data_IF_541829494586
#
_entry.id   IF_541829494586
#
_cell.length_a   1.000
_cell.length_b   1.000
_cell.length_c   1.000
_cell.angle_alpha   90.00
_cell.angle_beta   90.00
_cell.angle_gamma   90.00
#
_symmetry.space_group_name_H-M   'P 1'
#
loop_
_entity.id
_entity.type
_entity.pdbx_description
1 polymer ?
#
# COMPACT_ATOMS: atom_id res chain seq x y z
N UNK A 1 -15.49 -11.75 15.39
CA UNK A 1 -16.28 -11.15 14.01
C UNK A 1 -16.88 -11.95 13.38
N UNK A 2 -18.02 -12.05 12.49
CA UNK A 2 -18.95 -13.17 12.35
C UNK A 2 -18.67 -13.14 10.90
N UNK A 3 -18.64 -14.48 10.57
CA UNK A 3 -18.68 -14.92 9.06
C UNK A 3 -19.26 -16.60 8.57
N UNK A 4 -19.75 -16.50 7.67
CA UNK A 4 -20.51 -17.75 7.27
C UNK A 4 -19.77 -18.71 6.65
N UNK A 5 -19.88 -19.91 6.91
CA UNK A 5 -19.26 -21.08 6.32
C UNK A 5 -20.73 -22.07 5.66
N UNK A 6 -20.15 -22.15 4.65
CA UNK A 6 -21.71 -23.40 4.40
C UNK A 6 -20.55 -23.98 3.26
N UNK A 7 -21.65 -25.09 3.17
CA UNK A 7 -21.33 -26.21 2.16
C UNK A 7 -22.49 -26.64 1.20
N UNK A 8 -22.35 -25.70 -0.20
CA UNK A 8 -23.49 -25.84 -1.34
C UNK A 8 -22.88 -26.25 -2.42
N UNK A 9 -23.57 -26.62 -3.54
CA UNK A 9 -23.41 -26.95 -4.97
C UNK A 9 -23.09 -26.04 -5.50
N UNK A 10 -22.32 -25.73 -6.53
CA UNK A 10 -21.84 -24.35 -7.14
C UNK A 10 -23.46 -23.96 -8.00
N UNK A 11 -24.00 -24.87 -8.27
CA UNK A 11 -25.47 -24.54 -9.15
C UNK A 11 -26.28 -23.47 -8.55
N UNK A 12 -26.47 -23.27 -7.32
CA UNK A 12 -26.78 -22.59 -6.82
C UNK A 12 -26.00 -20.90 -6.75
N UNK A 13 -24.96 -20.84 -6.99
CA UNK A 13 -24.01 -19.99 -6.89
C UNK A 13 -23.48 -19.19 -8.57
N UNK A 14 -23.96 -20.19 -9.63
CA UNK A 14 -24.28 -19.60 -11.41
C UNK A 14 -24.87 -18.38 -11.04
N UNK A 15 -25.93 -18.39 -10.14
CA UNK A 15 -26.70 -17.41 -10.56
C UNK A 15 -26.28 -15.48 -9.96
N UNK A 16 -25.34 -15.41 -9.25
CA UNK A 16 -24.41 -14.71 -8.12
C UNK A 16 -23.37 -14.02 -9.17
N UNK A 17 -22.40 -14.64 -9.38
CA UNK A 17 -21.04 -14.34 -10.02
C UNK A 17 -20.77 -15.79 -11.02
N UNK A 18 -19.68 -15.36 -11.83
CA UNK A 18 -19.26 -16.53 -12.74
C UNK A 18 -18.36 -17.70 -11.91
N UNK A 19 -18.29 -18.90 -12.41
CA UNK A 19 -18.27 -19.80 -11.85
C UNK A 19 -16.64 -20.36 -13.08
N UNK A 20 -15.93 -20.53 -12.57
CA UNK A 20 -14.68 -21.29 -13.77
C UNK A 20 -15.46 -22.66 -13.28
N UNK A 21 -15.43 -23.02 -15.32
CA UNK A 21 -16.03 -24.69 -15.27
C UNK A 21 -15.13 -26.06 -14.50
N UNK A 22 -14.13 -25.63 -14.46
CA UNK A 22 -13.62 -26.62 -13.23
C UNK A 22 -14.39 -26.76 -11.77
N UNK A 23 -15.19 -25.64 -11.72
CA UNK A 23 -16.13 -25.95 -10.24
C UNK A 23 -17.17 -26.02 -10.51
N UNK A 24 -18.34 -26.31 -11.86
CA UNK A 24 -19.36 -26.35 -11.80
C UNK A 24 -19.79 -27.94 -11.64
N UNK A 25 -21.22 -28.26 -11.25
CA UNK A 25 -21.52 -29.04 -10.78
C UNK A 25 -21.15 -29.73 -9.32
N UNK A 26 -20.09 -29.36 -8.69
CA UNK A 26 -20.18 -29.25 -7.35
C UNK A 26 -20.08 -29.02 -5.70
N UNK A 27 -19.71 -29.80 -4.92
CA UNK A 27 -19.77 -29.80 -3.97
C UNK A 27 -18.54 -28.59 -3.09
N UNK A 28 -18.97 -27.17 -2.78
CA UNK A 28 -17.67 -26.34 -2.56
C UNK A 28 -18.17 -25.74 -0.94
N UNK A 29 -17.40 -25.28 -0.52
CA UNK A 29 -17.49 -24.50 0.85
C UNK A 29 -17.39 -22.89 0.51
N UNK A 30 -18.46 -22.21 0.38
CA UNK A 30 -18.59 -21.27 0.86
C UNK A 30 -18.00 -20.22 1.99
N UNK A 31 -17.14 -19.28 2.24
CA UNK A 31 -16.67 -18.50 3.27
C UNK A 31 -16.79 -16.97 2.71
N UNK A 32 -17.96 -16.82 3.91
CA UNK A 32 -18.20 -15.38 3.51
C UNK A 32 -17.19 -14.54 4.63
N UNK A 33 -16.65 -13.22 4.36
CA UNK A 33 -15.89 -12.99 5.02
C UNK A 33 -16.10 -11.20 4.86
N UNK A 34 -16.37 -10.73 5.69
CA UNK A 34 -16.41 -9.31 5.90
C UNK A 34 -15.49 -8.28 5.53
N UNK A 35 -15.28 -7.47 4.32
CA UNK A 35 -14.34 -7.20 4.03
C UNK A 35 -14.15 -5.85 5.53
N UNK A 36 -13.17 -5.66 5.73
CA UNK A 36 -12.28 -4.51 6.48
C UNK A 36 -12.08 -3.35 5.89
N UNK A 37 -13.44 -2.35 6.07
CA UNK A 37 -12.99 -1.05 5.33
C UNK A 37 -11.64 -0.59 5.53
N UNK A 38 -10.72 -0.88 5.19
CA UNK A 38 -9.57 0.41 4.85
C UNK A 38 -10.23 1.43 5.31
N UNK A 39 -10.32 1.65 6.98
CA UNK A 39 -10.21 3.82 6.49
C UNK A 39 -9.17 4.03 5.39
N UNK A 40 -9.75 4.30 4.49
CA UNK A 40 -9.28 5.29 3.59
C UNK A 40 -8.53 6.87 4.07
N UNK A 41 -7.82 6.84 5.16
CA UNK A 41 -7.23 7.45 5.61
C UNK A 41 -5.78 7.52 4.46
N UNK A 42 -6.03 8.16 3.50
CA UNK A 42 -5.20 8.83 3.05
C UNK A 42 -3.19 8.63 3.52
N UNK A 43 -2.86 7.45 3.68
CA UNK A 43 -1.80 6.92 4.23
C UNK A 43 -0.60 8.38 3.66
N UNK A 44 -0.19 9.29 4.97
CA UNK A 44 0.59 10.38 4.84
C UNK A 44 1.91 10.20 4.46
N UNK A 45 1.75 10.04 2.74
CA UNK A 45 3.16 10.43 2.41
C UNK A 45 3.81 11.11 2.50
N UNK A 46 3.72 12.41 3.29
CA UNK A 46 4.30 13.18 3.99
C UNK A 46 4.99 12.52 4.97
N UNK A 47 6.26 11.64 5.13
CA UNK A 47 7.32 11.45 6.14
C UNK A 47 7.64 9.76 5.58
N UNK A 48 7.17 9.34 4.87
CA UNK A 48 7.35 8.12 4.65
C UNK A 48 8.80 7.82 4.19
N UNK A 49 9.47 8.76 3.33
CA UNK A 49 11.10 8.71 3.25
C UNK A 49 12.01 9.73 4.37
N UNK A 50 10.95 9.69 5.82
CA UNK A 50 11.69 10.44 6.54
C UNK A 50 13.31 9.75 7.32
N UNK A 51 13.17 8.24 7.10
CA UNK A 51 13.82 6.85 7.43
C UNK A 51 15.21 7.22 6.20
N UNK A 52 15.17 7.33 5.48
CA UNK A 52 16.31 8.08 4.51
C UNK A 52 16.72 9.38 4.38
N UNK A 53 16.04 10.29 5.57
CA UNK A 53 16.53 11.70 5.73
C UNK A 53 17.83 11.39 6.19
N UNK A 54 19.30 11.71 5.56
CA UNK A 54 20.60 11.55 5.84
C UNK A 54 20.55 13.09 6.62
N UNK A 55 20.68 13.42 7.72
CA UNK A 55 21.06 14.84 8.38
C UNK A 55 22.10 15.58 7.92
N UNK A 56 23.37 14.67 7.74
CA UNK A 56 24.66 15.10 7.42
C UNK A 56 25.33 15.82 6.19
N UNK A 57 24.39 14.66 5.30
CA UNK A 57 24.15 15.78 3.65
C UNK A 57 23.62 16.99 3.54
N UNK A 58 22.45 16.58 4.35
CA UNK A 58 21.30 18.14 4.20
C UNK A 58 22.31 19.60 4.90
N UNK A 59 23.28 19.37 6.11
CA UNK A 59 23.68 20.64 6.15
C UNK A 59 24.95 20.41 5.37
N UNK A 60 25.49 19.76 4.48
CA UNK A 60 26.60 19.82 3.96
C UNK A 60 25.87 21.00 2.70
N UNK A 61 25.02 20.42 1.90
CA UNK A 61 23.86 20.81 1.40
C UNK A 61 23.20 22.57 1.44
N UNK A 62 23.14 22.86 2.71
CA UNK A 62 23.12 24.43 3.12
C UNK A 62 24.18 24.91 2.97
N UNK A 63 25.25 24.54 3.38
CA UNK A 63 26.20 24.77 3.67
C UNK A 63 27.32 25.17 2.23
N UNK A 64 27.02 23.99 1.03
CA UNK A 64 27.91 24.36 0.12
C UNK A 64 27.59 25.98 -0.92
N UNK A 65 26.40 26.27 -0.84
CA UNK A 65 26.34 27.79 -1.18
C UNK A 65 27.30 28.63 -0.64
N UNK A 66 27.41 28.54 0.75
CA UNK A 66 28.42 29.58 1.42
C UNK A 66 29.71 29.19 1.20
N UNK A 67 29.84 27.99 0.77
CA UNK A 67 31.66 27.72 0.55
C UNK A 67 31.71 28.37 -0.82
N UNK A 68 31.17 27.69 -1.84
CA UNK A 68 31.07 28.19 -3.18
C UNK A 68 31.24 29.58 -3.57
N UNK A 69 30.24 30.46 -2.14
CA UNK A 69 30.75 31.74 -2.71
C UNK A 69 32.20 32.38 -2.46
N UNK A 70 32.47 31.59 -0.70
CA UNK A 70 34.14 32.21 -0.70
C UNK A 70 35.04 31.80 -1.68
N UNK A 71 34.80 30.37 -1.88
CA UNK A 71 36.11 29.74 -2.58
C UNK A 71 35.67 30.72 -4.41
N UNK A 72 34.68 31.21 -4.89
CA UNK A 72 34.91 32.28 -5.78
C UNK A 72 34.92 33.44 -5.65
N UNK A 73 34.49 34.20 -4.79
CA UNK A 73 34.95 35.56 -4.14
C UNK A 73 35.45 35.99 -3.52
N UNK A 74 35.84 35.19 -2.77
CA UNK A 74 36.35 35.25 -1.02
C UNK A 74 38.23 35.55 -1.65
N UNK A 75 38.63 35.62 -2.78
CA UNK A 75 40.08 35.69 -3.14
C UNK A 75 40.03 37.33 -3.60
N UNK A 76 39.90 38.18 -3.28
CA UNK A 76 39.21 39.40 -4.25
C UNK A 76 40.53 40.04 -2.62
#
# INVERSE_FOLDING_TARGET
MDYVREIMNTDKLEKLFFIPESLKNKMVEVIIIPIQEKNKGIAKLRGALKKYRNTSLIKDEENIWERVMTEKYGNS
#
